data_IF_052790233090
#
_entry.id   IF_052790233090
#
_cell.length_a   1.000
_cell.length_b   1.000
_cell.length_c   1.000
_cell.angle_alpha   90.00
_cell.angle_beta   90.00
_cell.angle_gamma   90.00
#
_symmetry.space_group_name_H-M   'P 1'
#
loop_
_entity.id
_entity.type
_entity.pdbx_description
1 polymer ?
#
# COMPACT_ATOMS: atom_id res chain seq x y z
N UNK A 1 15.43 -7.41 3.31
CA UNK A 1 16.69 -6.91 3.84
C UNK A 1 17.17 -5.39 3.56
N UNK A 2 17.90 -4.74 4.64
CA UNK A 2 18.10 -3.44 4.90
C UNK A 2 18.96 -2.91 3.28
N UNK A 3 19.17 -3.91 2.35
CA UNK A 3 19.68 -2.81 1.29
C UNK A 3 18.52 -3.28 -0.16
N UNK A 4 17.20 -3.62 0.34
CA UNK A 4 15.92 -4.03 -0.71
C UNK A 4 15.24 -2.87 -1.09
N UNK A 5 15.39 -1.83 -0.35
CA UNK A 5 15.30 -0.37 -0.50
C UNK A 5 13.45 -1.02 -0.84
N UNK A 6 12.61 -1.46 0.33
CA UNK A 6 11.59 -1.88 0.05
C UNK A 6 11.08 -1.98 1.30
N UNK A 7 9.85 -1.66 1.90
CA UNK A 7 8.70 -1.57 2.54
C UNK A 7 7.47 -2.22 2.31
N UNK A 8 7.62 -3.42 3.08
CA UNK A 8 6.30 -4.33 2.51
C UNK A 8 5.45 -4.28 3.69
N UNK A 9 3.73 -4.35 3.71
CA UNK A 9 3.01 -4.05 4.30
C UNK A 9 1.74 -5.15 4.15
N UNK A 10 1.41 -6.11 4.65
CA UNK A 10 0.37 -7.51 4.53
C UNK A 10 -1.02 -6.88 5.20
N UNK A 11 -1.61 -7.44 4.92
CA UNK A 11 -3.14 -7.39 5.59
C UNK A 11 -3.00 -9.36 6.03
N UNK A 12 -2.97 -9.39 7.06
CA UNK A 12 -3.20 -10.63 7.76
C UNK A 12 -4.40 -11.61 8.08
N UNK A 13 -5.80 -10.30 7.92
CA UNK A 13 -7.04 -10.85 8.60
C UNK A 13 -8.09 -10.52 7.55
N UNK A 14 -8.52 -11.14 7.03
CA UNK A 14 -10.40 -10.87 6.76
C UNK A 14 -10.51 -9.09 7.03
N UNK A 15 -10.92 -8.19 6.06
CA UNK A 15 -10.99 -7.07 6.43
C UNK A 15 -12.20 -6.14 5.76
N UNK A 16 -12.86 -4.85 6.45
CA UNK A 16 -13.57 -4.22 5.30
C UNK A 16 -12.89 -2.88 5.41
N UNK A 17 -12.57 -2.36 3.72
CA UNK A 17 -11.92 -1.53 3.83
C UNK A 17 -10.45 -1.51 4.55
N UNK A 18 -9.64 -0.96 3.86
CA UNK A 18 -7.80 -0.56 4.53
C UNK A 18 -7.78 0.79 3.79
N UNK A 19 -6.98 1.90 4.51
CA UNK A 19 -6.16 2.56 4.03
C UNK A 19 -4.59 2.51 4.51
N UNK A 20 -4.11 2.47 3.53
CA UNK A 20 -2.68 2.80 4.39
C UNK A 20 -1.27 3.33 3.59
N UNK A 21 -0.58 4.47 4.65
CA UNK A 21 -0.64 5.76 4.27
C UNK A 21 0.99 5.36 4.70
N UNK A 22 2.19 5.65 3.88
CA UNK A 22 3.58 5.64 3.77
C UNK A 22 3.94 7.68 3.75
N UNK A 23 4.40 7.57 4.79
CA UNK A 23 4.69 9.07 4.90
C UNK A 23 6.50 8.89 4.86
N UNK A 24 7.49 9.69 3.77
CA UNK A 24 8.59 9.35 4.13
C UNK A 24 9.16 10.96 3.78
N UNK A 25 10.65 10.98 3.91
CA UNK A 25 11.72 12.33 4.31
C UNK A 25 11.80 12.59 2.71
N UNK A 26 11.97 13.52 2.52
CA UNK A 26 12.24 14.54 1.13
C UNK A 26 14.05 13.79 0.75
N UNK A 27 15.04 13.27 1.53
CA UNK A 27 15.91 12.96 0.99
C UNK A 27 15.50 11.22 0.18
N UNK A 28 14.66 10.81 0.13
CA UNK A 28 14.05 9.74 -0.51
C UNK A 28 12.87 9.59 -1.29
N UNK A 29 13.72 10.35 -3.00
CA UNK A 29 13.34 10.22 -4.27
C UNK A 29 12.85 9.06 -4.64
N UNK A 30 11.96 9.11 -5.20
CA UNK A 30 11.27 8.09 -6.36
C UNK A 30 10.66 6.99 -5.53
N UNK A 31 9.69 6.72 -4.73
CA UNK A 31 9.24 5.73 -4.17
C UNK A 31 7.97 5.35 -5.34
N UNK A 32 8.35 3.92 -5.83
CA UNK A 32 7.23 2.89 -6.08
C UNK A 32 6.07 2.60 -5.34
N UNK A 33 4.60 2.47 -5.86
CA UNK A 33 3.99 1.85 -4.97
C UNK A 33 3.18 0.95 -5.52
N UNK A 34 3.29 -0.61 -5.22
CA UNK A 34 3.25 -1.50 -5.55
C UNK A 34 2.08 -2.62 -4.79
N UNK A 35 0.73 -1.93 -4.93
CA UNK A 35 -0.36 -3.13 -4.45
C UNK A 35 -0.60 -4.06 -4.76
N UNK A 36 -0.89 -5.27 -4.11
CA UNK A 36 -1.31 -6.55 -4.60
C UNK A 36 -2.52 -6.58 -3.67
N UNK A 37 -3.42 -6.75 -4.20
CA UNK A 37 -4.89 -7.14 -3.45
C UNK A 37 -5.52 -8.50 -4.72
N UNK A 38 -6.08 -9.31 -3.71
CA UNK A 38 -6.70 -10.20 -3.91
C UNK A 38 -8.05 -10.36 -3.95
N UNK A 39 -9.27 -10.97 -4.93
CA UNK A 39 -10.59 -10.76 -4.99
C UNK A 39 -10.78 -9.83 -6.11
N UNK A 40 -12.00 -9.30 -6.19
CA UNK A 40 -12.72 -8.72 -7.26
C UNK A 40 -11.96 -7.57 -7.76
N UNK A 41 -11.89 -6.51 -6.96
CA UNK A 41 -11.03 -5.24 -6.93
C UNK A 41 -9.99 -5.10 -6.35
N UNK A 42 -9.00 -5.67 -7.67
CA UNK A 42 -7.25 -5.51 -7.91
C UNK A 42 -6.83 -4.54 -7.07
N UNK A 43 -7.04 -3.14 -8.00
CA UNK A 43 -6.58 -2.06 -7.60
C UNK A 43 -7.16 -0.87 -7.30
N UNK A 44 -7.14 -0.70 -5.82
CA UNK A 44 -7.05 0.19 -4.83
C UNK A 44 -6.96 1.45 -5.24
N UNK A 45 -7.15 2.51 -4.88
CA UNK A 45 -7.05 3.89 -4.77
C UNK A 45 -5.50 4.30 -4.57
N UNK A 46 -4.84 4.55 -5.56
CA UNK A 46 -3.47 5.24 -5.30
C UNK A 46 -3.44 6.39 -5.47
N UNK A 47 -3.23 7.47 -4.43
CA UNK A 47 -2.96 8.68 -3.84
C UNK A 47 -1.63 9.24 -3.70
N UNK A 48 -0.87 10.40 -3.96
CA UNK A 48 0.36 10.71 -4.14
C UNK A 48 0.59 12.07 -3.43
N UNK A 49 0.64 12.31 -2.23
CA UNK A 49 1.02 14.14 -2.17
C UNK A 49 2.15 14.87 -1.14
N UNK A 50 2.78 14.93 -1.78
CA UNK A 50 4.28 15.50 -1.34
C UNK A 50 5.19 14.76 -1.00
N UNK A 51 5.47 13.79 0.11
CA UNK A 51 6.07 13.05 0.62
C UNK A 51 5.04 11.61 1.43
N UNK A 52 3.60 11.61 0.94
CA UNK A 52 3.03 10.60 1.54
C UNK A 52 2.06 10.20 -0.02
N UNK A 53 2.10 8.27 0.42
CA UNK A 53 1.74 7.87 -0.37
C UNK A 53 0.16 7.13 0.32
N UNK A 54 -0.49 7.29 -0.22
CA UNK A 54 -1.94 6.57 0.16
C UNK A 54 -2.54 5.67 -0.80
N UNK A 55 -2.46 4.53 0.00
CA UNK A 55 -4.11 3.74 -0.99
C UNK A 55 -4.87 3.44 -0.15
N UNK A 56 -6.10 3.33 -0.43
CA UNK A 56 -7.30 2.90 0.13
C UNK A 56 -8.23 2.18 -0.58
N UNK A 57 -9.02 1.05 -0.38
CA UNK A 57 -9.99 0.52 -1.19
C UNK A 57 -11.37 1.47 -0.32
N UNK A 58 -12.23 0.84 -0.73
CA UNK A 58 -13.41 1.34 -0.61
C UNK A 58 -14.20 0.77 0.94
N UNK A 59 -14.71 1.44 1.92
CA UNK A 59 -15.14 1.21 3.07
C UNK A 59 -15.69 -0.28 3.38
N UNK A 60 -16.86 -0.52 2.14
CA UNK A 60 -17.43 -1.73 2.39
C UNK A 60 -16.91 -2.71 1.29
N UNK A 61 -15.93 -2.87 0.95
CA UNK A 61 -14.91 -3.76 -0.12
C UNK A 61 -14.19 -4.18 1.01
N UNK A 62 -14.43 -5.76 0.57
CA UNK A 62 -13.83 -7.09 1.12
C UNK A 62 -12.37 -7.14 0.86
N UNK A 63 -11.15 -7.24 2.06
CA UNK A 63 -9.94 -7.05 2.11
C UNK A 63 -9.02 -8.45 2.59
N UNK A 64 -8.79 -9.50 1.38
CA UNK A 64 -8.54 -10.88 1.83
C UNK A 64 -7.62 -10.52 2.30
N UNK A 65 -7.07 -11.74 3.18
CA UNK A 65 -5.49 -11.81 3.44
C UNK A 65 -4.65 -12.19 2.38
N UNK A 66 -3.38 -12.24 2.96
CA UNK A 66 -2.28 -11.95 1.64
C UNK A 66 -2.11 -10.38 0.91
N UNK A 67 -3.42 -9.66 1.03
CA UNK A 67 -3.63 -8.70 0.28
C UNK A 67 -2.32 -7.94 1.22
N UNK A 68 -2.00 -6.36 0.20
CA UNK A 68 -0.97 -5.50 0.85
C UNK A 68 -0.30 -4.44 0.00
N UNK A 69 0.76 -4.12 0.31
CA UNK A 69 1.51 -3.11 -1.03
C UNK A 69 2.60 -3.01 -0.39
N UNK A 70 3.96 -3.10 -1.71
CA UNK A 70 4.96 -3.11 -1.38
C UNK A 70 5.28 -1.65 -1.35
N UNK A 71 6.59 -0.68 -0.93
CA UNK A 71 6.77 0.75 -1.44
C UNK A 71 8.73 0.37 -1.69
N UNK A 72 8.95 0.56 -2.84
CA UNK A 72 10.47 0.19 -2.86
C UNK A 72 11.09 1.88 -3.15
N UNK A 73 11.99 1.80 -2.60
CA UNK A 73 12.49 3.27 -2.35
C UNK A 73 13.97 3.71 -2.19
#
# INVERSE_FOLDING_TARGET
PKSSHQLSVFITELTHGVQISFSYPETLKQIECVPFFAGQNKYPKITTSKNIITVTTKPEEWVFPQSGVVFAY
#
